data_IF_637839919935
#
_entry.id   IF_637839919935
#
_cell.length_a   1.000
_cell.length_b   1.000
_cell.length_c   1.000
_cell.angle_alpha   90.00
_cell.angle_beta   90.00
_cell.angle_gamma   90.00
#
_symmetry.space_group_name_H-M   'P 1'
#
loop_
_entity.id
_entity.type
_entity.pdbx_description
1 polymer ?
#
# COMPACT_ATOMS: atom_id res chain seq x y z
N UNK A 1 34.49 -16.41 -41.82
CA UNK A 1 35.05 -14.95 -42.50
C UNK A 1 34.45 -13.86 -41.28
N UNK A 2 34.76 -12.51 -40.79
CA UNK A 2 36.15 -12.06 -40.22
C UNK A 2 35.71 -10.82 -39.15
N UNK A 3 36.69 -10.84 -38.29
CA UNK A 3 37.59 -10.12 -37.58
C UNK A 3 37.80 -10.58 -36.00
N UNK A 4 38.72 -11.51 -36.09
CA UNK A 4 39.54 -11.44 -34.85
C UNK A 4 41.68 -11.56 -35.30
N UNK A 5 41.51 -10.32 -34.87
CA UNK A 5 43.00 -9.86 -34.48
C UNK A 5 43.13 -8.02 -33.74
N UNK A 6 43.27 -8.28 -32.25
CA UNK A 6 44.30 -7.41 -32.12
C UNK A 6 44.10 -7.17 -30.99
N UNK A 7 44.65 -7.97 -29.83
CA UNK A 7 45.47 -7.66 -28.87
C UNK A 7 46.61 -8.68 -27.89
N UNK A 8 47.80 -8.57 -28.41
CA UNK A 8 48.48 -9.52 -27.36
C UNK A 8 49.47 -8.97 -26.62
N UNK A 9 49.74 -9.60 -25.25
CA UNK A 9 50.65 -8.63 -24.04
C UNK A 9 50.58 -7.95 -22.98
N UNK A 10 50.44 -8.34 -21.83
CA UNK A 10 50.97 -9.15 -21.10
C UNK A 10 50.24 -10.10 -19.86
N UNK A 11 51.28 -11.04 -19.45
CA UNK A 11 50.57 -12.14 -18.39
C UNK A 11 50.00 -11.51 -17.36
N UNK A 12 49.00 -12.40 -16.23
CA UNK A 12 49.14 -13.59 -15.86
C UNK A 12 47.89 -13.86 -15.59
N UNK A 13 47.18 -15.59 -15.73
CA UNK A 13 46.59 -16.14 -15.05
C UNK A 13 44.33 -16.00 -15.19
N UNK A 14 44.15 -15.85 -16.59
CA UNK A 14 43.16 -16.30 -16.70
C UNK A 14 42.68 -17.47 -17.19
N UNK A 15 41.76 -18.11 -15.70
CA UNK A 15 41.28 -19.27 -16.48
C UNK A 15 39.72 -19.03 -17.54
N UNK A 16 40.44 -19.92 -18.34
CA UNK A 16 39.27 -19.53 -19.79
C UNK A 16 37.71 -20.05 -19.12
N UNK A 17 36.85 -19.47 -19.73
CA UNK A 17 35.09 -19.64 -20.25
C UNK A 17 35.39 -21.04 -20.72
N UNK A 18 34.77 -21.89 -19.61
CA UNK A 18 34.17 -23.73 -20.17
C UNK A 18 34.78 -24.34 -19.55
N UNK A 19 35.89 -24.28 -18.73
CA UNK A 19 36.77 -25.17 -17.81
C UNK A 19 35.93 -26.10 -16.63
N UNK A 20 35.77 -27.47 -16.25
CA UNK A 20 35.28 -28.24 -15.78
C UNK A 20 35.21 -27.69 -14.19
N UNK A 21 35.77 -26.61 -13.69
CA UNK A 21 36.52 -26.47 -12.70
C UNK A 21 35.72 -25.38 -12.28
N UNK A 22 35.64 -24.10 -13.01
CA UNK A 22 34.29 -23.36 -12.58
C UNK A 22 33.16 -23.90 -12.75
N UNK A 23 32.39 -24.49 -12.92
CA UNK A 23 31.09 -25.37 -12.90
C UNK A 23 31.23 -25.98 -11.72
N UNK A 24 32.41 -26.75 -11.67
CA UNK A 24 32.73 -27.52 -10.19
C UNK A 24 32.83 -27.05 -8.89
N UNK A 25 33.51 -25.52 -8.97
CA UNK A 25 33.75 -24.71 -8.04
C UNK A 25 32.03 -24.09 -7.70
N UNK A 26 31.00 -23.59 -8.80
CA UNK A 26 29.99 -23.23 -8.75
C UNK A 26 28.79 -24.64 -7.92
N UNK A 27 28.97 -25.84 -8.32
CA UNK A 27 28.27 -26.89 -7.60
C UNK A 27 28.89 -27.23 -6.26
N UNK A 28 30.17 -27.16 -5.85
CA UNK A 28 30.70 -27.17 -4.57
C UNK A 28 30.42 -26.01 -3.65
N UNK A 29 30.02 -24.72 -4.67
CA UNK A 29 29.73 -23.44 -3.14
C UNK A 29 28.08 -23.50 -3.22
N UNK A 30 27.33 -23.88 -4.00
CA UNK A 30 26.09 -24.40 -4.10
C UNK A 30 25.76 -25.27 -3.18
N UNK A 31 26.38 -26.44 -3.06
CA UNK A 31 26.33 -27.26 -1.98
C UNK A 31 26.70 -26.68 -0.39
N UNK A 32 27.91 -26.56 -0.42
CA UNK A 32 28.17 -25.53 1.10
C UNK A 32 27.26 -24.91 1.53
N UNK A 33 26.62 -23.97 0.44
CA UNK A 33 26.07 -22.76 1.05
C UNK A 33 24.55 -23.04 1.38
N UNK A 34 23.96 -24.07 0.82
CA UNK A 34 22.37 -24.41 0.61
C UNK A 34 22.44 -25.78 1.46
N UNK A 35 23.88 -26.38 1.65
CA UNK A 35 23.25 -27.64 3.33
C UNK A 35 24.26 -27.90 4.47
N UNK A 36 24.61 -26.56 5.15
CA UNK A 36 25.02 -26.83 6.04
C UNK A 36 24.64 -28.25 7.36
N UNK A 37 24.89 -29.63 7.02
CA UNK A 37 24.74 -30.54 7.97
C UNK A 37 24.09 -31.77 7.41
N UNK A 38 24.87 -32.49 7.33
CA UNK A 38 24.08 -34.44 7.05
C UNK A 38 25.96 -34.49 7.59
N UNK A 39 25.76 -35.02 8.86
CA UNK A 39 26.94 -36.14 9.46
C UNK A 39 26.20 -36.16 10.56
N UNK A 40 25.82 -37.63 10.80
CA UNK A 40 24.90 -38.00 12.29
C UNK A 40 25.53 -38.25 13.26
N UNK A 41 25.54 -37.79 14.53
CA UNK A 41 25.97 -38.64 15.97
C UNK A 41 24.76 -37.40 16.85
N UNK A 42 23.46 -38.64 17.43
CA UNK A 42 22.72 -38.84 18.48
C UNK A 42 23.14 -37.92 19.58
N UNK A 43 22.56 -37.17 20.38
CA UNK A 43 21.71 -37.50 21.61
C UNK A 43 20.34 -36.80 22.22
N UNK A 44 19.69 -36.81 22.73
CA UNK A 44 18.25 -36.55 23.22
C UNK A 44 18.56 -35.60 24.10
N UNK A 45 17.58 -34.97 23.57
CA UNK A 45 17.03 -33.72 25.09
C UNK A 45 15.94 -33.34 24.57
N UNK A 46 15.45 -34.08 24.17
CA UNK A 46 13.63 -33.84 24.34
C UNK A 46 13.06 -33.84 25.58
N UNK A 47 13.15 -32.64 26.18
CA UNK A 47 11.93 -32.55 27.86
C UNK A 47 12.40 -30.76 28.48
N UNK A 48 13.14 -30.68 28.11
CA UNK A 48 13.62 -29.47 28.91
C UNK A 48 13.36 -28.28 28.01
N UNK A 49 13.15 -28.35 26.69
CA UNK A 49 12.51 -27.08 26.03
C UNK A 49 10.87 -26.81 25.51
N UNK A 50 10.20 -27.89 25.79
CA UNK A 50 8.45 -27.81 26.41
C UNK A 50 8.28 -26.51 27.20
N UNK A 51 8.72 -26.88 28.55
CA UNK A 51 8.84 -26.55 29.69
C UNK A 51 8.96 -24.85 29.53
N UNK A 52 10.53 -24.76 28.89
CA UNK A 52 10.83 -23.29 28.78
C UNK A 52 10.00 -22.68 27.71
N UNK A 53 9.11 -22.68 26.66
CA UNK A 53 8.35 -22.61 25.59
C UNK A 53 6.95 -22.08 26.60
N UNK A 54 6.90 -23.23 27.31
CA UNK A 54 5.23 -22.94 28.56
C UNK A 54 5.54 -21.70 29.28
N UNK A 55 6.74 -22.06 30.00
CA UNK A 55 6.98 -20.74 30.60
C UNK A 55 7.34 -19.57 30.27
N UNK A 56 8.01 -19.03 28.74
CA UNK A 56 8.22 -18.30 28.41
C UNK A 56 6.28 -17.43 27.86
N UNK A 57 5.82 -18.51 27.35
CA UNK A 57 4.16 -18.59 26.85
C UNK A 57 3.51 -17.90 28.21
N UNK A 58 3.55 -18.25 29.27
CA UNK A 58 3.14 -18.20 30.78
C UNK A 58 3.71 -16.81 31.06
N UNK A 59 4.98 -16.37 31.02
CA UNK A 59 5.69 -14.81 30.96
C UNK A 59 4.90 -13.92 30.18
N UNK A 60 4.50 -14.32 29.24
CA UNK A 60 4.23 -13.38 27.90
C UNK A 60 2.75 -12.95 28.04
N UNK A 61 1.84 -13.97 28.34
CA UNK A 61 0.92 -13.72 28.82
C UNK A 61 0.75 -12.87 30.11
N UNK A 62 1.47 -12.95 30.99
CA UNK A 62 1.15 -12.34 32.16
C UNK A 62 1.58 -10.62 31.85
N UNK A 63 2.56 -11.04 31.29
CA UNK A 63 3.14 -9.37 30.67
C UNK A 63 1.95 -8.62 29.82
N UNK A 64 1.71 -9.26 29.53
CA UNK A 64 -0.06 -8.50 28.32
C UNK A 64 -1.16 -8.47 29.48
N UNK A 65 -1.07 -9.24 30.28
CA UNK A 65 -2.28 -8.79 31.28
C UNK A 65 -1.64 -7.52 32.48
N UNK A 66 -0.61 -7.77 32.84
CA UNK A 66 -0.45 -6.45 33.84
C UNK A 66 -0.12 -5.17 32.73
N UNK A 67 0.30 -5.29 31.14
CA UNK A 67 0.01 -4.27 31.02
C UNK A 67 -1.36 -3.44 30.49
N UNK A 68 -1.96 -4.52 30.28
CA UNK A 68 -3.95 -4.79 29.93
C UNK A 68 -4.61 -4.03 31.30
N UNK A 69 -3.99 -4.18 32.46
CA UNK A 69 -4.19 -3.96 33.90
C UNK A 69 -3.74 -2.40 34.22
N UNK A 70 -2.35 -2.09 33.98
CA UNK A 70 -2.31 -0.66 33.94
C UNK A 70 -2.65 0.15 33.01
N UNK A 71 -3.02 -0.75 31.60
CA UNK A 71 -3.74 0.68 30.50
C UNK A 71 -5.29 0.89 31.51
N UNK A 72 -5.78 -0.18 32.08
CA UNK A 72 -7.51 -0.04 32.49
C UNK A 72 -7.18 1.08 33.95
N UNK A 73 -6.13 0.41 34.64
CA UNK A 73 -6.13 1.62 35.39
C UNK A 73 -5.86 2.99 35.27
N UNK A 74 -4.61 2.99 34.21
CA UNK A 74 -4.90 4.78 33.79
C UNK A 74 -6.31 5.10 33.17
N UNK A 75 -6.56 4.24 32.64
CA UNK A 75 -7.89 4.79 31.93
C UNK A 75 -8.91 5.28 32.78
N UNK A 76 -8.83 4.29 33.58
CA UNK A 76 -10.19 4.69 35.42
C UNK A 76 -9.45 5.92 35.85
N UNK A 77 -8.05 6.05 36.10
CA UNK A 77 -7.55 7.26 36.48
C UNK A 77 -7.77 8.53 35.78
N UNK A 78 -7.78 8.22 34.83
CA UNK A 78 -7.76 9.81 33.53
C UNK A 78 -8.85 10.03 32.73
N UNK A 79 -10.17 9.59 33.73
CA UNK A 79 -11.26 9.89 33.57
C UNK A 79 -12.34 11.07 34.55
N UNK A 80 -11.16 11.08 35.42
CA UNK A 80 -11.69 12.23 36.39
C UNK A 80 -11.00 13.56 36.28
N UNK A 81 -9.91 13.66 35.32
CA UNK A 81 -9.56 14.65 35.32
C UNK A 81 -8.81 15.29 33.27
N UNK A 82 -9.69 16.19 32.61
CA UNK A 82 -9.54 17.29 31.68
C UNK A 82 -9.71 16.69 29.78
N UNK A 83 -10.62 17.29 29.84
CA UNK A 83 -10.88 17.68 28.65
C UNK A 83 -9.98 18.67 27.75
N UNK A 84 -8.78 18.17 26.88
CA UNK A 84 -8.65 19.30 25.87
C UNK A 84 -7.76 18.18 24.40
N UNK A 85 -8.06 18.92 23.16
CA UNK A 85 -7.68 18.41 22.37
C UNK A 85 -6.28 18.62 22.27
N UNK A 86 -5.20 17.34 21.49
CA UNK A 86 -5.04 17.57 20.22
C UNK A 86 -4.61 16.60 19.02
N UNK A 87 -4.75 16.27 18.25
CA UNK A 87 -4.69 15.03 17.66
C UNK A 87 -3.91 15.82 16.17
N UNK A 88 -2.71 14.84 16.25
CA UNK A 88 -1.35 14.85 15.50
C UNK A 88 -1.54 14.68 13.94
N UNK A 89 -1.75 14.97 12.92
CA UNK A 89 -2.01 14.38 11.36
C UNK A 89 -1.02 14.64 10.73
N UNK A 90 0.19 13.71 10.71
CA UNK A 90 1.48 13.75 9.89
C UNK A 90 1.22 13.82 8.20
N UNK A 91 1.83 15.01 7.39
CA UNK A 91 2.55 14.96 6.24
C UNK A 91 1.75 14.02 4.67
N UNK A 92 1.02 15.52 4.70
CA UNK A 92 0.78 15.32 2.73
C UNK A 92 0.49 16.86 2.69
N UNK A 93 2.14 16.80 2.25
CA UNK A 93 2.14 18.99 2.09
C UNK A 93 3.33 18.92 1.24
N UNK A 94 4.11 17.93 -0.19
CA UNK A 94 4.94 18.19 -0.81
C UNK A 94 4.82 18.51 -2.11
N UNK A 95 3.88 19.36 -2.97
CA UNK A 95 4.12 20.32 -4.11
C UNK A 95 3.13 21.72 -3.89
N UNK A 96 3.62 22.49 -4.89
CA UNK A 96 2.68 23.34 -4.89
C UNK A 96 2.55 24.98 -4.25
N UNK A 97 4.04 25.40 -3.82
CA UNK A 97 4.20 26.98 -3.46
C UNK A 97 4.22 27.69 -4.26
N UNK A 98 2.54 27.87 -4.52
CA UNK A 98 3.06 29.88 -5.48
C UNK A 98 1.70 30.30 -5.52
N UNK A 99 1.17 31.06 -3.90
CA UNK A 99 0.23 31.81 -3.63
C UNK A 99 0.75 33.29 -3.61
N UNK A 100 0.51 34.01 -4.53
CA UNK A 100 0.59 35.34 -4.37
C UNK A 100 0.59 35.91 -2.93
N UNK A 101 1.52 37.12 -2.70
CA UNK A 101 1.21 37.58 -1.48
C UNK A 101 0.13 39.01 -1.11
N UNK A 102 -0.48 38.93 -2.79
CA UNK A 102 -1.41 39.73 -2.52
C UNK A 102 -2.78 38.68 -2.34
N UNK A 103 -3.35 37.45 -2.40
CA UNK A 103 -4.14 36.82 -1.96
C UNK A 103 -4.50 36.34 -0.34
N UNK A 104 -3.30 36.27 0.00
CA UNK A 104 -2.88 36.25 1.34
C UNK A 104 -3.40 37.25 2.37
N UNK A 105 -3.61 38.47 1.77
CA UNK A 105 -3.72 39.84 2.19
C UNK A 105 -4.79 39.62 2.04
N UNK A 106 -5.72 39.40 0.68
CA UNK A 106 -7.19 39.72 0.90
C UNK A 106 -7.65 38.31 2.13
N UNK A 107 -7.28 37.24 2.05
CA UNK A 107 -7.58 36.61 3.14
C UNK A 107 -7.07 36.71 4.35
N UNK A 108 -6.16 37.62 4.75
CA UNK A 108 -6.37 38.33 6.11
C UNK A 108 -7.24 39.26 6.70
N UNK A 109 -7.86 39.92 4.96
CA UNK A 109 -8.78 40.88 5.44
C UNK A 109 -10.29 40.31 5.14
N UNK A 110 -10.18 39.21 4.93
CA UNK A 110 -11.52 38.03 5.11
C UNK A 110 -11.84 37.33 6.70
N UNK A 111 -10.59 37.54 7.14
CA UNK A 111 -10.58 37.40 8.75
C UNK A 111 -11.94 37.93 9.62
N UNK A 112 -12.33 38.48 9.29
CA UNK A 112 -13.57 39.13 10.53
C UNK A 112 -14.51 38.69 10.29
N UNK A 113 -15.38 38.71 11.40
CA UNK A 113 -16.83 38.17 11.88
C UNK A 113 -18.19 37.96 11.06
N UNK A 114 -18.06 38.57 10.09
CA UNK A 114 -19.14 39.08 9.47
C UNK A 114 -18.68 39.06 7.86
N UNK A 115 -18.59 38.07 7.18
CA UNK A 115 -18.67 38.32 5.44
C UNK A 115 -19.66 38.97 5.21
N UNK A 116 -19.50 40.37 4.93
CA UNK A 116 -20.49 40.93 4.19
C UNK A 116 -19.78 40.52 2.25
N UNK A 117 -19.59 39.83 2.15
CA UNK A 117 -19.34 39.27 0.67
C UNK A 117 -20.24 38.61 0.33
N UNK A 118 -21.24 39.40 -0.62
CA UNK A 118 -22.29 38.95 -1.62
C UNK A 118 -21.66 37.65 -3.05
N UNK A 119 -21.64 36.84 -3.05
CA UNK A 119 -21.17 36.18 -3.90
C UNK A 119 -21.87 36.43 -5.57
N UNK A 120 -23.19 37.20 -5.43
CA UNK A 120 -23.77 37.58 -6.59
C UNK A 120 -22.99 38.59 -7.71
N UNK A 121 -22.00 39.22 -7.40
CA UNK A 121 -20.75 40.25 -7.67
C UNK A 121 -19.93 39.19 -8.18
N UNK A 122 -19.41 38.16 -7.54
CA UNK A 122 -18.23 37.74 -8.20
C UNK A 122 -18.28 37.28 -9.60
N UNK A 123 -17.60 37.39 -10.49
CA UNK A 123 -16.77 36.57 -11.45
C UNK A 123 -17.07 34.95 -11.12
N UNK A 124 -17.10 34.20 -12.21
CA UNK A 124 -16.93 32.49 -12.11
C UNK A 124 -15.27 32.53 -11.50
N UNK A 125 -14.19 32.88 -11.98
CA UNK A 125 -13.08 32.94 -12.12
C UNK A 125 -12.60 33.52 -10.34
N UNK A 126 -13.35 34.33 -10.00
CA UNK A 126 -12.80 34.69 -8.41
C UNK A 126 -14.02 33.70 -7.84
N UNK A 127 -15.14 33.35 -7.65
CA UNK A 127 -15.49 32.53 -6.72
C UNK A 127 -14.81 31.05 -6.97
N UNK A 128 -14.78 30.59 -8.10
CA UNK A 128 -13.63 28.79 -7.97
C UNK A 128 -12.16 29.35 -7.14
N UNK A 129 -11.45 30.32 -7.61
CA UNK A 129 -10.03 30.71 -6.94
C UNK A 129 -10.62 31.17 -5.31
N UNK A 130 -11.77 31.59 -4.89
CA UNK A 130 -11.75 32.05 -3.43
C UNK A 130 -12.26 30.25 -2.75
N UNK A 131 -13.07 29.37 -3.26
CA UNK A 131 -13.12 28.08 -2.72
C UNK A 131 -12.17 27.25 -2.53
N UNK A 132 -11.22 27.47 -4.10
CA UNK A 132 -10.09 26.82 -3.91
C UNK A 132 -9.15 27.18 -2.63
N UNK A 133 -9.24 29.03 -2.77
CA UNK A 133 -8.23 29.00 -1.63
C UNK A 133 -8.41 28.83 -0.08
N UNK A 134 -10.08 28.32 -0.30
CA UNK A 134 -10.33 28.21 1.28
C UNK A 134 -10.24 26.98 0.97
N UNK A 135 -10.14 25.69 0.66
CA UNK A 135 -9.69 24.26 0.38
C UNK A 135 -8.55 24.25 0.98
N UNK A 136 -7.61 24.94 0.53
CA UNK A 136 -5.86 24.49 0.47
C UNK A 136 -5.44 25.06 2.01
N UNK A 137 -6.81 26.08 2.45
CA UNK A 137 -6.10 26.24 3.81
C UNK A 137 -7.20 25.91 4.87
N UNK A 138 -7.55 24.68 4.83
CA UNK A 138 -8.91 24.08 4.95
C UNK A 138 -9.87 24.65 5.89
N UNK A 139 -10.17 26.07 5.69
CA UNK A 139 -10.83 26.66 6.43
C UNK A 139 -12.21 26.41 6.54
N UNK A 140 -12.61 25.80 7.30
CA UNK A 140 -13.82 25.22 7.52
C UNK A 140 -15.04 26.03 7.63
N UNK A 141 -14.99 27.06 8.13
CA UNK A 141 -16.23 27.73 8.43
C UNK A 141 -16.30 28.68 7.37
N UNK A 142 -15.13 29.36 6.71
CA UNK A 142 -15.26 30.58 5.56
C UNK A 142 -16.18 29.51 4.34
N UNK A 143 -15.57 28.17 4.10
CA UNK A 143 -15.80 27.31 3.17
C UNK A 143 -17.20 26.77 3.43
N UNK A 144 -18.12 26.67 4.25
CA UNK A 144 -19.21 26.30 4.80
C UNK A 144 -19.87 27.45 4.48
N UNK A 145 -20.01 28.62 4.88
CA UNK A 145 -20.24 29.86 4.12
C UNK A 145 -20.61 29.99 2.83
N UNK A 146 -19.42 29.77 1.90
CA UNK A 146 -19.52 29.96 0.81
C UNK A 146 -20.45 29.35 -0.03
N UNK A 147 -20.29 27.63 0.76
CA UNK A 147 -21.36 26.62 -0.02
C UNK A 147 -22.66 27.46 0.53
N UNK A 148 -23.02 27.69 1.32
CA UNK A 148 -24.50 28.26 1.53
C UNK A 148 -24.62 29.41 1.15
N UNK A 149 -24.26 30.55 0.66
CA UNK A 149 -24.36 31.31 -0.74
C UNK A 149 -24.57 30.49 -1.45
N UNK A 150 -23.68 29.66 -2.20
CA UNK A 150 -23.88 29.00 -3.47
C UNK A 150 -25.19 27.86 -3.62
N UNK A 151 -25.12 27.68 -2.60
CA UNK A 151 -27.07 26.88 -2.74
C UNK A 151 -28.21 28.11 -2.40
N UNK A 152 -27.65 29.26 -1.75
CA UNK A 152 -28.82 30.16 -1.86
C UNK A 152 -29.06 31.32 -2.60
N UNK A 153 -27.87 31.32 -3.66
CA UNK A 153 -28.33 31.97 -4.90
C UNK A 153 -28.27 31.08 -6.26
N UNK A 154 -28.15 29.85 -6.27
CA UNK A 154 -28.16 28.52 -7.42
C UNK A 154 -26.97 28.69 -8.19
N UNK A 155 -25.54 29.38 -7.33
CA UNK A 155 -24.30 30.06 -8.34
C UNK A 155 -23.71 28.44 -7.99
N UNK A 156 -23.06 27.88 -8.77
CA UNK A 156 -22.26 26.69 -8.69
C UNK A 156 -20.78 27.44 -9.22
N UNK A 157 -19.87 26.47 -8.69
CA UNK A 157 -18.68 26.62 -9.30
C UNK A 157 -18.26 25.96 -10.84
N UNK A 158 -17.39 25.69 -11.54
CA UNK A 158 -16.51 25.17 -12.16
C UNK A 158 -16.37 23.90 -11.66
N UNK A 159 -16.81 22.82 -12.88
CA UNK A 159 -16.84 21.30 -12.32
C UNK A 159 -15.90 21.09 -11.19
N UNK A 160 -14.46 21.12 -11.96
CA UNK A 160 -13.36 20.68 -11.25
C UNK A 160 -13.62 21.50 -9.76
N UNK A 161 -13.75 22.36 -9.21
CA UNK A 161 -13.70 22.71 -8.35
C UNK A 161 -15.06 22.26 -7.01
N UNK A 162 -15.77 21.92 -8.21
CA UNK A 162 -17.55 21.94 -7.77
C UNK A 162 -16.92 20.19 -6.99
N UNK A 163 -15.97 19.21 -7.95
CA UNK A 163 -15.99 18.22 -7.70
C UNK A 163 -14.78 17.92 -6.20
N UNK A 164 -14.02 18.94 -6.06
CA UNK A 164 -13.11 19.24 -5.21
C UNK A 164 -13.71 19.48 -4.06
N UNK A 165 -14.78 20.39 -3.89
CA UNK A 165 -15.55 20.97 -2.94
C UNK A 165 -17.04 19.89 -2.04
N UNK A 166 -17.17 18.95 -3.39
CA UNK A 166 -17.78 17.88 -2.94
C UNK A 166 -17.16 16.72 -2.24
N UNK A 167 -16.01 16.24 -2.72
CA UNK A 167 -14.77 15.67 -2.04
C UNK A 167 -14.39 16.21 -0.52
N UNK A 168 -14.47 17.43 -0.49
CA UNK A 168 -14.08 18.28 0.93
C UNK A 168 -15.52 17.93 2.20
N UNK A 169 -16.31 18.60 1.57
CA UNK A 169 -17.67 18.04 2.04
C UNK A 169 -18.26 16.70 2.61
N UNK A 170 -17.64 15.71 1.67
CA UNK A 170 -17.67 14.33 2.33
C UNK A 170 -16.85 13.99 3.20
N UNK A 171 -15.34 14.30 3.27
CA UNK A 171 -14.47 14.23 4.58
C UNK A 171 -14.93 14.57 5.50
N UNK A 172 -15.85 15.81 5.44
CA UNK A 172 -16.66 16.47 6.84
C UNK A 172 -17.90 16.10 7.20
N UNK A 173 -18.11 15.07 6.45
CA UNK A 173 -19.11 14.36 6.98
C UNK A 173 -20.72 15.25 6.70
N UNK A 174 -20.74 16.07 5.69
CA UNK A 174 -21.28 17.35 5.93
C UNK A 174 -22.81 17.03 4.51
N UNK A 175 -23.50 16.19 5.09
CA UNK A 175 -24.87 14.89 4.33
C UNK A 175 -26.07 16.29 3.86
N UNK A 176 -25.94 17.14 5.21
CA UNK A 176 -27.34 18.43 4.49
C UNK A 176 -26.39 19.13 3.49
N UNK A 177 -25.74 19.47 3.68
CA UNK A 177 -24.62 20.48 2.45
C UNK A 177 -24.86 19.97 0.72
N UNK A 178 -24.51 18.57 0.94
CA UNK A 178 -24.63 17.44 0.16
C UNK A 178 -25.94 17.38 -0.77
N UNK A 179 -27.13 17.47 0.14
CA UNK A 179 -28.46 17.19 0.02
C UNK A 179 -28.44 18.34 -0.56
N UNK A 180 -28.56 19.08 -0.38
CA UNK A 180 -28.95 20.84 -0.76
C UNK A 180 -28.29 21.12 -1.80
N UNK A 181 -27.12 20.68 -2.05
CA UNK A 181 -26.58 21.09 -3.32
C UNK A 181 -27.16 19.94 -4.47
N UNK A 182 -27.16 18.64 -3.97
CA UNK A 182 -27.67 17.89 -5.32
C UNK A 182 -29.17 18.36 -5.59
N UNK A 183 -29.69 18.87 -4.46
CA UNK A 183 -31.23 19.57 -5.17
C UNK A 183 -30.99 20.76 -5.80
N UNK A 184 -29.91 21.77 -5.73
CA UNK A 184 -29.69 22.92 -6.53
C UNK A 184 -29.14 22.08 -7.91
N UNK A 185 -28.03 21.48 -8.07
CA UNK A 185 -28.01 20.51 -9.38
C UNK A 185 -29.42 20.03 -10.21
N UNK A 186 -30.28 19.18 -9.38
CA UNK A 186 -31.58 19.18 -9.81
C UNK A 186 -32.31 20.40 -10.84
N UNK A 187 -32.27 21.67 -9.54
CA UNK A 187 -33.09 22.49 -10.60
C UNK A 187 -32.36 23.41 -11.50
N UNK A 188 -31.20 23.19 -11.25
CA UNK A 188 -30.30 23.82 -12.89
C UNK A 188 -30.43 22.56 -14.17
N UNK A 189 -30.70 21.56 -13.53
CA UNK A 189 -30.21 20.24 -14.76
C UNK A 189 -29.33 20.50 -15.31
N UNK A 190 -28.45 20.09 -13.70
CA UNK A 190 -26.83 19.60 -14.07
C UNK A 190 -26.84 18.90 -14.38
N UNK A 191 -25.69 18.21 -15.60
CA UNK A 191 -24.90 16.84 -15.69
C UNK A 191 -24.67 15.91 -15.11
N UNK A 192 -24.69 16.69 -13.68
CA UNK A 192 -23.96 15.78 -12.61
C UNK A 192 -24.82 15.11 -11.32
N UNK A 193 -26.15 15.53 -12.08
CA UNK A 193 -27.38 14.65 -10.96
C UNK A 193 -27.29 13.21 -11.94
N UNK A 194 -27.07 12.99 -13.18
CA UNK A 194 -27.18 11.88 -13.72
C UNK A 194 -25.98 11.78 -13.93
N UNK A 195 -24.45 12.31 -14.46
CA UNK A 195 -23.33 11.69 -13.70
C UNK A 195 -23.30 10.60 -12.97
N UNK A 196 -23.27 11.38 -11.87
CA UNK A 196 -22.89 11.00 -10.33
C UNK A 196 -24.45 10.80 -10.05
N UNK A 197 -25.18 10.44 -10.46
CA UNK A 197 -26.82 9.57 -9.62
C UNK A 197 -27.42 10.15 -8.44
N UNK A 198 -27.10 11.86 -8.18
CA UNK A 198 -27.85 12.34 -7.34
C UNK A 198 -27.05 12.85 -6.34
N UNK A 199 -25.19 12.76 -6.86
CA UNK A 199 -24.14 12.92 -6.24
C UNK A 199 -23.92 11.80 -5.07
N UNK A 200 -24.26 10.64 -5.58
CA UNK A 200 -24.67 8.99 -4.41
C UNK A 200 -22.75 9.03 -3.73
N UNK A 201 -21.97 9.27 -4.98
CA UNK A 201 -20.57 9.06 -3.92
C UNK A 201 -20.01 9.78 -3.38
N UNK A 202 -20.17 10.80 -3.49
CA UNK A 202 -20.22 11.99 -2.27
C UNK A 202 -20.85 11.51 -0.86
N UNK A 203 -22.00 11.08 -1.27
CA UNK A 203 -23.14 11.11 -0.11
C UNK A 203 -22.90 9.52 0.50
N UNK A 204 -22.44 8.95 -0.49
CA UNK A 204 -22.02 7.72 0.27
C UNK A 204 -20.40 7.59 1.05
N UNK A 205 -19.91 8.23 0.98
CA UNK A 205 -18.35 8.84 1.64
C UNK A 205 -18.62 9.18 2.73
N UNK A 206 -19.51 10.49 3.08
CA UNK A 206 -20.04 11.16 4.02
C UNK A 206 -20.42 10.73 4.97
N UNK A 207 -21.89 9.48 4.51
CA UNK A 207 -22.68 8.78 5.61
C UNK A 207 -21.44 7.77 6.15
N UNK A 208 -20.69 7.17 5.50
CA UNK A 208 -19.19 5.84 6.00
C UNK A 208 -18.46 7.08 6.96
N UNK A 209 -18.73 8.26 7.00
CA UNK A 209 -17.59 9.22 7.53
C UNK A 209 -18.31 9.23 8.76
N UNK A 210 -19.85 9.58 9.05
CA UNK A 210 -20.52 9.63 9.91
C UNK A 210 -20.77 8.44 10.85
N UNK A 211 -20.08 7.04 10.44
CA UNK A 211 -20.25 5.53 10.87
C UNK A 211 -21.75 5.29 10.60
N UNK A 212 -22.05 5.79 9.71
CA UNK A 212 -23.61 5.23 9.13
C UNK A 212 -23.02 4.16 8.10
N UNK A 213 -22.76 3.05 8.30
CA UNK A 213 -21.72 2.03 7.32
C UNK A 213 -22.84 1.44 6.40
N UNK A 214 -23.80 1.10 7.11
CA UNK A 214 -25.25 -0.07 6.24
C UNK A 214 -25.71 1.32 5.09
N UNK A 215 -26.08 2.45 5.51
CA UNK A 215 -26.67 3.41 4.69
C UNK A 215 -25.97 3.59 3.59
N UNK A 216 -24.49 3.93 3.89
CA UNK A 216 -23.16 4.26 3.39
C UNK A 216 -23.01 2.95 1.83
N UNK A 217 -23.20 2.13 2.30
CA UNK A 217 -22.87 0.45 1.38
C UNK A 217 -24.07 0.82 0.12
N UNK A 218 -25.11 0.78 1.00
CA UNK A 218 -26.45 1.02 0.49
C UNK A 218 -27.05 1.57 -0.65
N UNK A 219 -26.46 3.39 -0.31
CA UNK A 219 -26.51 4.48 -0.94
C UNK A 219 -25.08 4.22 -2.39
N UNK A 220 -24.20 3.84 -1.77
CA UNK A 220 -23.13 3.35 -2.96
C UNK A 220 -23.83 1.84 -4.43
N UNK A 221 -24.39 0.85 -3.61
CA UNK A 221 -24.81 0.29 -4.48
C UNK A 221 -25.96 0.48 -5.35
N UNK A 222 -26.85 1.18 -4.34
CA UNK A 222 -27.72 1.82 -5.83
C UNK A 222 -27.64 3.06 -6.70
N UNK A 223 -26.57 3.88 -5.83
CA UNK A 223 -26.17 4.87 -7.23
C UNK A 223 -25.08 4.43 -8.25
N UNK A 224 -24.47 3.19 -7.93
CA UNK A 224 -23.90 2.22 -8.78
C UNK A 224 -24.70 1.57 -9.86
N UNK A 225 -26.07 1.21 -9.69
CA UNK A 225 -26.95 0.92 -10.67
C UNK A 225 -27.55 2.22 -11.31
N UNK A 226 -27.57 3.32 -10.62
CA UNK A 226 -28.12 4.20 -11.71
C UNK A 226 -26.72 4.80 -12.66
N UNK A 227 -25.76 5.24 -12.48
CA UNK A 227 -24.43 5.51 -12.54
C UNK A 227 -23.91 5.19 -13.52
N UNK A 228 -23.99 3.59 -13.78
CA UNK A 228 -23.44 2.55 -14.52
C UNK A 228 -22.87 3.01 -16.08
N UNK A 229 -24.16 3.55 -16.74
CA UNK A 229 -24.09 3.82 -18.03
C UNK A 229 -23.14 5.51 -18.12
N UNK A 230 -22.36 5.93 -17.19
CA UNK A 230 -21.45 7.16 -17.61
C UNK A 230 -20.18 6.51 -16.97
N UNK A 231 -19.16 6.79 -17.43
CA UNK A 231 -18.00 5.88 -17.37
C UNK A 231 -17.10 7.03 -15.87
N UNK A 232 -17.35 8.39 -15.83
CA UNK A 232 -16.79 9.31 -14.34
C UNK A 232 -17.86 8.75 -13.50
N UNK A 233 -19.01 8.81 -13.68
CA UNK A 233 -19.99 8.35 -11.71
C UNK A 233 -19.42 7.24 -12.26
N UNK A 234 -18.76 5.88 -12.96
CA UNK A 234 -18.70 4.96 -12.92
C UNK A 234 -17.47 4.71 -12.21
N UNK A 235 -16.43 5.55 -12.62
CA UNK A 235 -15.07 5.54 -12.26
C UNK A 235 -15.33 6.35 -10.53
N UNK A 236 -15.72 7.48 -10.21
CA UNK A 236 -16.32 7.95 -9.16
C UNK A 236 -16.66 6.95 -7.81
N UNK A 237 -17.62 6.85 -8.17
CA UNK A 237 -18.07 5.14 -7.21
C UNK A 237 -16.88 4.17 -6.86
N UNK A 238 -16.54 3.54 -7.90
CA UNK A 238 -15.19 2.52 -7.99
C UNK A 238 -14.29 3.16 -6.99
N UNK A 239 -13.58 4.40 -7.16
CA UNK A 239 -13.04 5.68 -6.49
C UNK A 239 -13.32 5.51 -5.04
N UNK A 240 -14.65 5.49 -4.40
CA UNK A 240 -15.29 5.57 -3.23
C UNK A 240 -15.34 4.48 -2.83
N UNK A 241 -15.87 3.71 -3.18
CA UNK A 241 -15.70 1.81 -3.25
C UNK A 241 -14.64 2.00 -2.30
N UNK A 242 -13.29 1.72 -3.68
CA UNK A 242 -12.08 1.54 -2.70
C UNK A 242 -11.97 2.08 -1.35
N UNK A 243 -12.05 3.64 -1.47
CA UNK A 243 -11.34 4.23 -0.17
C UNK A 243 -12.16 3.72 1.42
N UNK A 244 -13.33 3.20 0.90
CA UNK A 244 -14.20 2.65 2.22
C UNK A 244 -13.59 1.33 2.57
N UNK A 245 -13.47 0.33 1.33
CA UNK A 245 -12.67 -0.72 1.64
C UNK A 245 -11.18 -0.24 2.03
N UNK A 246 -10.53 0.03 2.29
CA UNK A 246 -9.39 0.31 2.19
C UNK A 246 -9.27 0.78 4.53
N UNK A 247 -10.09 1.74 4.32
CA UNK A 247 -10.88 1.95 5.64
C UNK A 247 -11.57 0.67 6.72
N UNK A 248 -12.37 0.16 6.04
CA UNK A 248 -12.74 -0.55 6.79
C UNK A 248 -11.83 -1.63 7.55
N UNK A 249 -11.04 -2.14 6.73
CA UNK A 249 -9.44 -2.85 6.93
C UNK A 249 -8.66 -2.34 7.85
N UNK A 250 -8.71 -0.89 7.98
CA UNK A 250 -7.68 -0.17 8.81
C UNK A 250 -9.11 -0.04 10.41
N UNK A 251 -9.82 -0.15 10.15
CA UNK A 251 -11.17 -0.29 11.37
C UNK A 251 -11.25 -1.66 11.94
N UNK A 252 -10.96 -2.79 11.41
CA UNK A 252 -11.21 -3.96 11.63
C UNK A 252 -12.32 -4.47 12.28
N UNK A 253 -13.48 -3.69 11.32
CA UNK A 253 -14.45 -4.35 11.64
C UNK A 253 -15.47 -5.40 10.22
N UNK A 254 -15.40 -6.73 11.22
CA UNK A 254 -15.49 -7.64 10.27
C UNK A 254 -17.01 -8.06 10.05
N UNK A 255 -18.24 -7.06 11.11
CA UNK A 255 -19.59 -6.97 10.46
C UNK A 255 -19.56 -6.24 8.87
N UNK A 256 -18.74 -5.38 9.07
CA UNK A 256 -18.97 -4.34 8.15
C UNK A 256 -18.30 -4.93 6.74
N UNK A 257 -16.69 -5.81 6.65
CA UNK A 257 -16.65 -6.27 5.86
C UNK A 257 -16.94 -7.70 5.03
N UNK A 258 -18.11 -7.93 6.07
CA UNK A 258 -19.16 -9.11 4.98
C UNK A 258 -20.45 -8.21 4.30
N UNK A 259 -21.10 -7.36 5.11
CA UNK A 259 -21.35 -6.45 4.52
C UNK A 259 -21.18 -5.38 3.00
N UNK A 260 -19.47 -5.08 2.87
CA UNK A 260 -18.90 -4.61 1.80
C UNK A 260 -18.74 -5.61 0.63
N UNK A 261 -18.58 -6.88 1.62
CA UNK A 261 -18.61 -8.09 0.38
C UNK A 261 -19.78 -8.87 0.02
N UNK A 262 -20.54 -8.67 0.18
CA UNK A 262 -22.60 -8.92 -0.09
C UNK A 262 -22.54 -7.58 -0.98
N UNK A 263 -22.35 -6.63 -0.93
CA UNK A 263 -22.23 -5.40 -2.21
C UNK A 263 -21.61 -5.25 -2.98
N UNK A 264 -20.08 -6.05 -2.87
CA UNK A 264 -19.18 -6.06 -4.27
C UNK A 264 -20.07 -7.33 -4.52
N UNK A 265 -20.33 -8.38 -4.18
CA UNK A 265 -20.82 -9.68 -5.20
C UNK A 265 -22.34 -9.21 -5.42
N UNK A 266 -22.76 -8.79 -5.06
CA UNK A 266 -24.24 -7.81 -5.61
C UNK A 266 -24.70 -7.37 -7.16
N UNK A 267 -22.74 -6.24 -6.69
CA UNK A 267 -22.87 -5.21 -8.10
C UNK A 267 -22.17 -6.33 -9.17
N UNK A 268 -21.36 -7.20 -8.63
CA UNK A 268 -20.55 -7.98 -9.79
C UNK A 268 -21.88 -8.79 -10.54
N UNK A 269 -22.73 -9.25 -10.06
CA UNK A 269 -23.91 -10.43 -10.49
C UNK A 269 -24.88 -8.97 -11.47
N UNK A 270 -25.74 -7.99 -11.10
CA UNK A 270 -25.48 -7.29 -11.73
C UNK A 270 -25.21 -6.23 -13.13
N UNK A 271 -23.95 -6.01 -13.07
CA UNK A 271 -23.35 -5.22 -13.60
C UNK A 271 -21.84 -5.91 -14.44
N UNK A 272 -22.04 -7.42 -14.60
CA UNK A 272 -20.44 -8.01 -14.43
C UNK A 272 -19.43 -7.45 -14.25
N UNK A 273 -19.35 -6.41 -12.89
CA UNK A 273 -18.46 -5.50 -13.21
C UNK A 273 -16.86 -6.14 -11.70
N UNK A 274 -16.55 -7.25 -12.05
CA UNK A 274 -15.49 -7.52 -11.16
C UNK A 274 -14.68 -6.72 -10.20
N UNK A 275 -14.41 -5.45 -10.77
CA UNK A 275 -13.85 -4.37 -10.06
C UNK A 275 -14.04 -4.34 -8.38
N UNK A 276 -15.31 -4.16 -8.03
CA UNK A 276 -15.68 -3.97 -6.62
C UNK A 276 -14.81 -5.34 -5.71
N UNK A 277 -15.20 -6.26 -6.36
CA UNK A 277 -14.83 -7.84 -5.73
C UNK A 277 -13.02 -7.72 -5.95
N UNK A 278 -12.65 -7.64 -6.52
CA UNK A 278 -11.07 -7.06 -6.62
C UNK A 278 -10.72 -6.25 -5.97
N UNK A 279 -11.28 -5.14 -5.65
CA UNK A 279 -11.07 -4.32 -4.28
C UNK A 279 -10.88 -5.04 -2.73
N UNK A 280 -12.10 -5.35 -3.05
CA UNK A 280 -12.26 -5.83 -1.40
C UNK A 280 -11.07 -7.55 -1.07
N UNK A 281 -11.20 -8.08 -2.18
CA UNK A 281 -10.01 -9.02 -2.37
C UNK A 281 -8.47 -8.74 -1.97
N UNK A 282 -8.08 -7.58 -2.96
CA UNK A 282 -6.38 -6.98 -2.94
C UNK A 282 -6.43 -6.46 -1.05
N UNK A 283 -7.39 -6.35 -0.63
CA UNK A 283 -7.70 -5.43 0.89
C UNK A 283 -7.21 -6.62 1.49
N UNK A 284 -8.17 -7.53 1.32
CA UNK A 284 -8.26 -9.04 2.61
C UNK A 284 -6.75 -9.76 2.30
N UNK A 285 -6.52 -9.76 0.90
CA UNK A 285 -5.21 -10.26 0.87
C UNK A 285 -3.63 -10.07 1.49
N UNK A 286 -4.11 -8.20 1.29
CA UNK A 286 -2.93 -7.78 1.98
C UNK A 286 -2.68 -7.97 3.56
N UNK A 287 -4.10 -8.07 4.17
CA UNK A 287 -3.82 -7.96 5.87
C UNK A 287 -2.92 -9.20 6.52
N UNK A 288 -2.86 -8.78 7.78
CA UNK A 288 -2.03 -9.57 8.39
C UNK A 288 -3.21 -10.47 9.00
N UNK A 289 -4.27 -10.26 9.04
CA UNK A 289 -4.87 -11.11 9.69
C UNK A 289 -5.66 -12.47 8.79
N UNK A 290 -5.28 -13.29 9.86
CA UNK A 290 -5.89 -14.67 9.06
C UNK A 290 -7.72 -14.89 8.51
N UNK A 291 -8.50 -13.91 9.50
CA UNK A 291 -10.11 -13.84 9.24
C UNK A 291 -9.88 -13.68 7.79
N UNK A 292 -9.58 -12.26 7.46
CA UNK A 292 -9.03 -11.71 5.96
C UNK A 292 -8.85 -12.46 4.95
N UNK A 293 -7.44 -13.05 5.37
CA UNK A 293 -7.05 -13.90 4.58
C UNK A 293 -7.74 -15.22 3.95
N UNK A 294 -8.43 -15.55 4.91
CA UNK A 294 -9.22 -16.45 4.71
C UNK A 294 -10.63 -16.22 3.76
N UNK A 295 -11.08 -15.11 3.71
CA UNK A 295 -12.11 -14.83 3.24
C UNK A 295 -11.66 -13.87 1.70
N UNK A 296 -9.99 -13.68 1.56
CA UNK A 296 -9.49 -13.45 0.20
C UNK A 296 -9.10 -14.44 -0.49
N UNK A 297 -9.09 -16.01 -0.13
CA UNK A 297 -8.85 -17.05 -0.41
C UNK A 297 -10.65 -17.56 -0.81
N UNK A 298 -11.74 -17.58 -0.34
CA UNK A 298 -13.02 -17.61 -0.81
C UNK A 298 -13.02 -17.35 -1.50
N UNK A 299 -13.15 -15.92 -1.87
CA UNK A 299 -13.30 -14.74 -3.18
C UNK A 299 -12.47 -14.85 -3.98
N UNK A 300 -11.41 -15.46 -3.86
CA UNK A 300 -10.25 -16.16 -5.19
C UNK A 300 -11.15 -17.23 -5.83
N UNK A 301 -11.26 -18.16 -5.10
CA UNK A 301 -11.77 -19.86 -5.32
C UNK A 301 -13.15 -19.23 -6.01
N UNK A 302 -14.09 -18.70 -5.61
CA UNK A 302 -15.30 -18.12 -6.03
C UNK A 302 -15.66 -17.83 -7.27
N UNK A 303 -14.59 -16.45 -7.84
CA UNK A 303 -14.54 -15.65 -8.49
C UNK A 303 -13.66 -16.17 -9.87
N UNK A 304 -13.90 -16.44 -11.18
CA UNK A 304 -12.95 -16.92 -11.98
C UNK A 304 -12.27 -15.74 -12.99
N UNK A 305 -13.36 -14.83 -13.03
CA UNK A 305 -13.18 -13.70 -13.67
C UNK A 305 -12.04 -12.76 -12.32
N UNK A 306 -11.69 -13.23 -11.07
CA UNK A 306 -10.99 -12.43 -10.40
C UNK A 306 -9.58 -12.95 -10.82
N UNK A 307 -9.59 -14.62 -10.63
CA UNK A 307 -8.51 -15.06 -10.36
C UNK A 307 -7.60 -15.00 -12.68
N UNK A 308 -8.28 -14.55 -13.22
CA UNK A 308 -7.95 -13.91 -14.72
C UNK A 308 -7.43 -12.91 -14.10
N UNK A 309 -8.15 -11.86 -13.49
CA UNK A 309 -7.63 -10.80 -13.45
C UNK A 309 -6.45 -9.98 -12.80
N UNK A 310 -6.30 -11.36 -11.53
CA UNK A 310 -4.84 -11.13 -10.19
C UNK A 310 -3.65 -12.00 -11.00
N UNK A 311 -3.94 -12.68 -12.11
CA UNK A 311 -2.66 -13.54 -12.86
C UNK A 311 -2.48 -12.41 -13.99
N UNK A 312 -3.28 -11.48 -14.62
CA UNK A 312 -3.17 -10.07 -15.85
C UNK A 312 -2.08 -9.14 -14.73
N UNK A 313 -2.34 -9.64 -13.59
CA UNK A 313 -2.14 -8.16 -12.76
C UNK A 313 -0.23 -8.22 -11.88
N UNK A 314 -0.44 -9.88 -12.63
CA UNK A 314 0.78 -10.16 -10.79
C UNK A 314 1.90 -9.57 -10.81
N UNK A 315 2.66 -8.90 -11.88
CA UNK A 315 3.70 -7.69 -11.55
C UNK A 315 3.16 -6.60 -10.88
N UNK A 316 2.16 -6.33 -11.26
CA UNK A 316 1.80 -4.79 -10.60
C UNK A 316 1.52 -4.93 -9.54
N UNK A 317 0.69 -6.05 -9.01
CA UNK A 317 0.54 -6.37 -7.62
C UNK A 317 2.21 -6.64 -6.73
N UNK A 318 2.67 -7.43 -7.66
CA UNK A 318 3.78 -7.69 -6.91
C UNK A 318 4.93 -6.10 -6.79
N UNK A 319 4.92 -5.41 -7.58
CA UNK A 319 6.00 -3.95 -7.32
C UNK A 319 4.77 -3.20 -6.08
N UNK A 320 3.48 -3.46 -6.53
CA UNK A 320 3.08 -2.67 -5.70
C UNK A 320 3.24 -2.83 -4.03
N UNK A 321 3.09 -4.48 -3.69
CA UNK A 321 3.67 -5.44 -2.17
C UNK A 321 5.12 -5.02 -2.11
N UNK A 322 5.76 -4.92 -3.06
CA UNK A 322 7.09 -4.86 -2.61
C UNK A 322 7.73 -3.74 -2.28
N UNK A 323 6.75 -2.37 -2.64
CA UNK A 323 7.17 -1.22 -2.50
C UNK A 323 6.81 -0.69 -1.10
N UNK A 324 5.55 -1.36 -0.49
CA UNK A 324 5.68 -1.86 0.96
C UNK A 324 6.14 -2.46 2.12
N UNK A 325 7.10 -3.34 1.37
CA UNK A 325 7.72 -4.12 1.95
C UNK A 325 7.36 -5.44 2.31
N UNK A 326 6.33 -5.99 1.84
CA UNK A 326 5.31 -7.20 2.03
C UNK A 326 5.76 -8.17 1.56
N UNK A 327 6.52 -8.48 1.20
CA UNK A 327 7.40 -9.71 0.85
C UNK A 327 6.54 -11.39 1.39
N UNK A 328 6.26 -11.17 2.23
CA UNK A 328 4.76 -11.85 2.54
C UNK A 328 3.98 -12.08 2.01
N UNK A 329 3.11 -11.42 0.92
CA UNK A 329 1.94 -11.22 0.14
C UNK A 329 2.01 -11.65 -1.39
N UNK A 330 4.02 -11.30 -1.36
CA UNK A 330 4.73 -11.48 -2.10
C UNK A 330 4.69 -13.37 -2.30
N UNK A 331 4.99 -13.67 -1.26
CA UNK A 331 5.37 -15.57 -1.30
C UNK A 331 3.70 -16.53 -1.29
N UNK A 332 2.62 -15.25 -0.64
CA UNK A 332 1.35 -15.82 -0.43
C UNK A 332 0.60 -16.21 -1.77
N UNK A 333 1.39 -14.92 -2.98
CA UNK A 333 0.84 -14.65 -4.43
C UNK A 333 1.04 -16.04 -5.00
N UNK A 334 2.55 -16.40 -4.74
CA UNK A 334 3.49 -16.90 -5.67
C UNK A 334 2.74 -18.57 -5.30
N UNK A 335 2.49 -18.88 -4.25
CA UNK A 335 1.65 -19.91 -3.75
C UNK A 335 0.18 -20.07 -4.66
N UNK A 336 -1.03 -18.82 -4.42
CA UNK A 336 -1.39 -19.07 -4.89
C UNK A 336 -1.80 -19.40 -6.91
N UNK A 337 -0.54 -18.57 -6.78
CA UNK A 337 -0.44 -19.15 -8.26
C UNK A 337 0.28 -20.21 -8.76
N UNK A 338 0.80 -21.14 -8.12
CA UNK A 338 1.39 -22.66 -8.07
C UNK A 338 -0.12 -23.28 -7.76
N UNK A 339 -0.77 -23.15 -6.71
CA UNK A 339 -2.44 -23.59 -6.02
C UNK A 339 -3.06 -24.26 -7.75
N UNK A 340 -2.96 -22.85 -8.25
CA UNK A 340 -4.14 -22.92 -9.64
C UNK A 340 -3.57 -22.73 -10.79
N UNK A 341 -2.22 -23.69 -10.64
CA UNK A 341 -1.26 -23.67 -11.77
C UNK A 341 -1.32 -22.87 -13.32
N UNK A 342 -0.99 -21.55 -12.40
CA UNK A 342 -1.06 -20.29 -13.22
C UNK A 342 0.51 -19.64 -13.09
N UNK A 343 1.35 -20.59 -13.77
CA UNK A 343 2.48 -21.18 -14.27
C UNK A 343 3.14 -19.63 -14.89
N UNK A 344 2.91 -18.57 -15.61
CA UNK A 344 3.11 -17.59 -16.45
C UNK A 344 3.51 -16.64 -14.97
N UNK A 345 2.31 -16.34 -14.40
CA UNK A 345 2.12 -14.87 -13.63
C UNK A 345 2.23 -15.32 -12.36
N UNK A 346 3.21 -17.00 -12.01
CA UNK A 346 4.43 -17.48 -10.50
C UNK A 346 5.84 -16.75 -11.53
N UNK A 347 6.08 -16.98 -12.63
CA UNK A 347 7.12 -16.75 -13.25
C UNK A 347 7.63 -15.35 -12.80
N UNK A 348 6.66 -14.38 -13.45
CA UNK A 348 6.55 -13.27 -13.04
C UNK A 348 6.68 -12.69 -11.94
N UNK A 349 6.18 -12.95 -11.20
CA UNK A 349 6.15 -12.86 -9.79
C UNK A 349 7.95 -13.24 -8.89
N UNK A 350 7.99 -14.63 -9.38
CA UNK A 350 9.51 -14.73 -9.08
C UNK A 350 10.68 -14.25 -9.55
N UNK A 351 10.13 -13.32 -10.73
CA UNK A 351 11.36 -12.10 -11.47
C UNK A 351 10.92 -11.21 -10.72
N UNK A 352 10.41 -10.62 -10.28
CA UNK A 352 9.77 -9.32 -8.95
C UNK A 352 10.37 -9.28 -8.41
N UNK A 353 10.59 -10.53 -7.60
CA UNK A 353 10.79 -10.75 -6.17
C UNK A 353 12.42 -11.20 -6.35
N UNK A 354 13.04 -11.31 -7.42
CA UNK A 354 14.10 -11.56 -7.47
C UNK A 354 15.05 -10.13 -7.94
N UNK A 355 14.38 -9.19 -8.85
CA UNK A 355 14.93 -7.84 -8.68
C UNK A 355 14.75 -7.26 -7.33
N UNK A 356 13.63 -7.33 -6.76
CA UNK A 356 13.89 -6.84 -5.16
C UNK A 356 14.73 -6.90 -4.61
N UNK A 357 15.26 -8.57 -4.40
CA UNK A 357 15.79 -9.04 -3.64
C UNK A 357 17.60 -8.75 -4.04
N UNK A 358 17.61 -8.37 -4.94
CA UNK A 358 19.28 -7.94 -5.76
C UNK A 358 19.36 -6.69 -5.42
N UNK A 359 18.30 -5.98 -5.48
CA UNK A 359 18.51 -4.85 -5.57
C UNK A 359 18.85 -3.95 -3.90
N UNK A 360 18.70 -5.01 -2.84
CA UNK A 360 19.28 -4.96 -1.70
C UNK A 360 20.54 -5.70 -1.02
N UNK A 361 21.17 -6.47 -2.19
CA UNK A 361 22.37 -7.18 -2.09
C UNK A 361 21.91 -8.48 -1.64
N UNK A 362 20.85 -8.80 -1.44
CA UNK A 362 20.59 -10.19 -0.49
C UNK A 362 20.88 -11.62 -1.07
N UNK A 363 22.09 -11.49 -1.53
CA UNK A 363 22.31 -13.51 -2.49
C UNK A 363 22.09 -14.19 -1.54
N UNK A 364 21.72 -14.30 -0.53
CA UNK A 364 20.77 -15.35 0.05
C UNK A 364 19.52 -15.76 -0.56
N UNK A 365 19.33 -14.10 -0.37
CA UNK A 365 17.28 -14.78 -1.06
C UNK A 365 17.39 -14.85 -2.28
N UNK A 366 18.32 -14.27 -2.84
CA UNK A 366 18.63 -14.28 -4.39
C UNK A 366 18.67 -15.73 -5.12
N UNK A 367 19.70 -16.37 -4.29
CA UNK A 367 20.57 -17.78 -4.69
C UNK A 367 18.68 -19.27 -4.05
N UNK A 368 18.05 -18.34 -3.40
CA UNK A 368 16.59 -19.50 -2.75
C UNK A 368 16.09 -19.42 -4.28
N UNK A 369 15.43 -17.75 -4.98
CA UNK A 369 14.70 -17.58 -5.86
C UNK A 369 15.36 -18.29 -7.20
N UNK A 370 16.52 -18.33 -7.46
CA UNK A 370 16.99 -19.15 -8.52
C UNK A 370 17.02 -20.79 -8.10
N UNK A 371 16.99 -20.87 -7.56
CA UNK A 371 16.73 -22.47 -7.12
C UNK A 371 15.57 -22.89 -6.90
N UNK A 372 14.48 -21.74 -6.65
CA UNK A 372 13.05 -22.53 -6.90
C UNK A 372 12.80 -22.56 -8.52
N UNK A 373 13.11 -21.74 -8.82
CA UNK A 373 12.83 -21.11 -10.35
C UNK A 373 13.51 -22.45 -10.82
N UNK A 374 14.70 -22.66 -10.55
CA UNK A 374 15.10 -24.72 -11.25
C UNK A 374 13.83 -25.72 -10.67
N UNK A 375 13.61 -25.92 -9.85
CA UNK A 375 13.00 -26.83 -9.04
C UNK A 375 11.07 -26.45 -9.51
N UNK A 376 10.93 -25.35 -10.58
CA UNK A 376 9.82 -25.23 -10.65
C UNK A 376 9.68 -25.40 -12.37
N UNK A 377 10.79 -25.47 -12.76
CA UNK A 377 10.92 -25.39 -14.21
C UNK A 377 10.94 -24.09 -14.87
N UNK A 378 10.90 -22.92 -14.08
CA UNK A 378 10.67 -21.68 -14.45
C UNK A 378 11.58 -20.55 -14.20
N UNK A 379 12.35 -20.72 -15.68
CA UNK A 379 13.57 -19.97 -15.34
C UNK A 379 13.93 -18.68 -15.63
N UNK A 380 14.50 -17.99 -14.92
CA UNK A 380 14.29 -16.41 -14.92
C UNK A 380 15.09 -15.72 -15.83
N UNK A 381 15.30 -15.04 -16.27
CA UNK A 381 16.04 -14.21 -17.54
C UNK A 381 16.67 -13.78 -17.75
N UNK A 382 17.16 -14.35 -18.70
CA UNK A 382 19.07 -14.25 -18.93
C UNK A 382 19.47 -12.80 -18.35
N UNK A 383 19.19 -11.88 -18.32
CA UNK A 383 19.92 -10.31 -17.30
C UNK A 383 19.73 -10.64 -15.88
N UNK A 384 18.62 -11.34 -15.70
CA UNK A 384 18.69 -11.77 -13.73
C UNK A 384 19.54 -12.77 -13.83
N UNK A 385 19.64 -14.00 -14.70
CA UNK A 385 21.03 -14.93 -14.35
C UNK A 385 22.38 -13.72 -14.18
N UNK A 386 22.35 -12.80 -15.51
CA UNK A 386 23.89 -12.21 -14.80
C UNK A 386 23.94 -11.16 -13.92
N UNK A 387 22.85 -10.53 -14.08
CA UNK A 387 22.97 -9.91 -12.49
C UNK A 387 23.01 -11.10 -10.60
N UNK A 388 22.92 -12.35 -10.93
CA UNK A 388 22.96 -13.10 -9.98
C UNK A 388 24.30 -13.58 -9.99
N UNK A 389 24.96 -14.03 -11.47
CA UNK A 389 26.64 -13.91 -11.53
C UNK A 389 27.66 -12.82 -10.64
N UNK A 390 26.86 -11.72 -11.69
CA UNK A 390 27.81 -10.17 -10.82
C UNK A 390 27.48 -10.22 -9.48
N UNK A 391 26.43 -10.15 -8.46
CA UNK A 391 26.15 -10.33 -7.12
C UNK A 391 27.09 -11.70 -6.43
N UNK A 392 27.31 -12.28 -6.85
CA UNK A 392 27.79 -13.51 -6.65
C UNK A 392 29.63 -13.31 -6.40
N UNK A 393 30.12 -12.51 -7.99
CA UNK A 393 31.57 -12.23 -7.85
C UNK A 393 31.87 -11.09 -7.16
N UNK A 394 31.09 -10.09 -7.02
CA UNK A 394 30.93 -8.58 -6.11
C UNK A 394 31.26 -9.08 -4.57
N UNK A 395 31.06 -9.87 -4.25
CA UNK A 395 31.10 -10.24 -2.57
C UNK A 395 32.53 -10.83 -2.33
N UNK A 396 33.15 -10.03 -2.19
CA UNK A 396 34.66 -9.93 -1.24
C UNK A 396 34.46 -11.53 -0.55
N UNK A 397 35.53 -12.40 -0.93
CA UNK A 397 35.41 -13.72 -0.43
C UNK A 397 35.44 -13.49 1.06
N UNK A 398 34.15 -14.38 1.67
CA UNK A 398 34.84 -14.38 3.09
C UNK A 398 35.56 -14.88 3.64
N UNK A 399 36.68 -15.58 2.91
CA UNK A 399 38.03 -16.27 3.68
C UNK A 399 39.22 -15.25 3.02
N UNK A 400 39.29 -14.06 2.65
CA UNK A 400 39.96 -13.60 2.32
C UNK A 400 40.23 -11.80 3.66
N UNK A 401 39.22 -11.97 4.23
CA UNK A 401 39.57 -11.27 5.70
C UNK A 401 40.75 -11.70 6.78
N UNK A 402 40.88 -12.94 6.21
CA UNK A 402 41.62 -13.69 7.17
C UNK A 402 42.90 -14.08 7.08
N UNK A 403 44.10 -13.66 5.75
CA UNK A 403 45.07 -14.01 5.31
C UNK A 403 45.75 -12.78 5.65
N UNK A 404 45.51 -11.16 5.74
CA UNK A 404 46.44 -10.11 5.67
C UNK A 404 46.35 -9.29 7.30
N UNK A 405 46.07 -9.64 8.34
CA UNK A 405 46.46 -9.27 9.70
C UNK A 405 47.76 -10.18 9.92
N UNK A 406 49.16 -9.65 9.25
CA UNK A 406 50.70 -10.19 9.77
C UNK A 406 51.64 -9.81 8.74
N UNK A 407 51.53 -8.01 8.66
CA UNK A 407 52.83 -7.26 9.26
C UNK A 407 52.68 -6.39 9.46
N UNK A 408 53.08 -5.40 10.07
CA UNK A 408 53.95 -3.59 10.87
C UNK A 408 53.58 -2.70 9.57
N UNK A 409 53.02 -1.97 9.71
CA UNK A 409 53.96 -0.62 10.27
C UNK A 409 53.53 0.70 9.33
N UNK A 410 53.12 1.44 10.43
CA UNK A 410 53.42 2.84 9.90
C UNK A 410 51.86 3.64 9.32
N UNK A 411 51.48 4.85 9.85
CA UNK A 411 50.61 5.74 9.69
C UNK A 411 49.26 6.36 9.57
N UNK A 412 48.95 7.02 10.30
CA UNK A 412 47.81 8.26 9.81
C UNK A 412 46.43 7.51 9.94
N UNK A 413 45.98 7.76 11.55
CA UNK A 413 44.72 7.80 11.88
C UNK A 413 43.85 8.81 11.18
N UNK A 414 42.83 9.38 10.11
CA UNK A 414 41.69 9.88 10.09
C UNK A 414 40.78 9.31 9.79
N UNK A 415 39.64 9.91 10.23
CA UNK A 415 38.18 9.33 10.93
C UNK A 415 37.35 8.98 9.82
N UNK A 416 36.96 7.71 9.54
CA UNK A 416 35.79 7.50 8.63
C UNK A 416 35.07 6.29 9.50
N UNK A 417 33.73 6.77 9.38
CA UNK A 417 32.26 5.98 9.92
C UNK A 417 32.39 4.33 10.14
N UNK A 418 31.76 3.80 11.22
CA UNK A 418 31.47 2.84 11.29
C UNK A 418 30.04 3.10 11.18
N UNK A 419 28.94 2.09 10.49
CA UNK A 419 28.02 1.54 10.39
C UNK A 419 27.42 0.87 11.84
N UNK A 420 26.69 1.32 12.65
CA UNK A 420 25.98 0.64 13.94
C UNK A 420 25.57 -1.09 13.93
N UNK A 421 26.48 -2.19 14.35
CA UNK A 421 25.69 -2.93 14.71
C UNK A 421 24.29 -3.04 15.59
N UNK A 422 22.93 -3.29 14.82
CA UNK A 422 22.06 -3.51 15.17
C UNK A 422 22.37 -4.88 16.45
N UNK A 423 22.43 -4.10 17.66
CA UNK A 423 22.18 -5.37 18.69
C UNK A 423 21.02 -5.47 18.94
N UNK A 424 20.34 -6.83 18.87
CA UNK A 424 19.04 -7.66 19.57
C UNK A 424 19.27 -7.65 20.80
N UNK A 425 18.43 -6.65 21.59
CA UNK A 425 18.49 -7.16 23.15
C UNK A 425 17.25 -7.77 23.32
N UNK A 426 17.11 -8.90 23.82
CA UNK A 426 15.89 -9.67 24.47
C UNK A 426 15.24 -9.19 25.77
#
# INVERSE_FOLDING_TARGET
MAMLTRLTSNGTTTVAPGSPKGLQRFQNYLSAFLWPGTSHRQQRKSSTQLDAIDSFTDELVNRKTQKWEELRDNLIKKSVVTEEHQSNSGNFSQNVGLMSKGMMNDLKQLRSPQLGLDIRSLSQPQLDNLLLATLEIKNKVDFLYLIKQCVRWQLLPCNEVFISCLRYLSTLGRLQQLDSLAETCRQLNHPFTITYSDLAPFKALALWNNGNADVALMTLHRGYSAGYQYIEGKRMMRSTFRTIAEETLAQKSEAVLISLTEVARAIHQEHNDIFMVACVWKQCFISSWFSDQKSASELYEHFKDLQRLVARRADGLCYSFLGHHNVDAVHRLIEVFLEHNERAACADSLSSLFDYHYNRKDLRACAEIVKSCSELEMPLKTEQNEQFLSLFLDNPDPFETTKNKGNKGNAIADKKYMPESFKYKF
#
